data_IF_030445380543
#
_entry.id   IF_030445380543
#
_cell.length_a   1.000
_cell.length_b   1.000
_cell.length_c   1.000
_cell.angle_alpha   90.00
_cell.angle_beta   90.00
_cell.angle_gamma   90.00
#
_symmetry.space_group_name_H-M   'P 1'
#
loop_
_entity.id
_entity.type
_entity.pdbx_description
1 polymer ?
#
# COMPACT_ATOMS: atom_id res chain seq x y z
N UNK A 1 -13.68 8.45 -8.18
CA UNK A 1 -14.34 7.10 -8.34
C UNK A 1 -13.33 6.15 -6.87
N UNK A 2 -14.56 5.73 -6.21
CA UNK A 2 -13.65 4.64 -5.08
C UNK A 2 -12.98 3.90 -5.37
N UNK A 3 -11.71 3.87 -4.73
CA UNK A 3 -10.58 2.70 -4.68
C UNK A 3 -11.25 0.87 -5.28
N UNK A 4 -12.08 0.92 -4.75
CA UNK A 4 -13.23 -0.29 -4.93
C UNK A 4 -13.78 -0.64 -6.13
N UNK A 5 -13.78 0.85 -6.73
CA UNK A 5 -14.39 0.79 -8.10
C UNK A 5 -13.42 0.71 -9.32
N UNK A 6 -12.15 1.09 -8.91
CA UNK A 6 -11.31 0.94 -9.91
C UNK A 6 -10.66 -0.01 -9.88
N UNK A 7 -10.60 -0.62 -8.87
CA UNK A 7 -10.17 -2.57 -8.48
C UNK A 7 -11.21 -3.01 -9.23
N UNK A 8 -12.05 -2.84 -9.22
CA UNK A 8 -13.62 -3.73 -9.92
C UNK A 8 -13.37 -4.06 -11.04
N UNK A 9 -12.61 -2.93 -12.19
CA UNK A 9 -12.38 -3.12 -12.97
C UNK A 9 -10.96 -3.56 -13.43
N UNK A 10 -10.18 -4.11 -12.83
CA UNK A 10 -8.85 -4.98 -13.21
C UNK A 10 -8.76 -6.33 -13.60
N UNK A 11 -8.23 -6.51 -14.54
CA UNK A 11 -7.76 -7.90 -15.14
C UNK A 11 -7.12 -8.70 -13.85
N UNK A 12 -7.20 -10.39 -14.21
CA UNK A 12 -6.39 -11.12 -13.30
C UNK A 12 -4.62 -10.16 -13.11
N UNK A 13 -4.07 -10.04 -14.17
CA UNK A 13 -2.92 -9.83 -13.95
C UNK A 13 -2.49 -8.93 -13.15
N UNK A 14 -3.50 -7.62 -13.47
CA UNK A 14 -2.94 -6.04 -13.13
C UNK A 14 -3.75 -6.62 -11.42
N UNK A 15 -4.59 -7.29 -10.90
CA UNK A 15 -5.01 -7.44 -9.64
C UNK A 15 -3.40 -7.84 -8.81
N UNK A 16 -3.55 -9.24 -9.56
CA UNK A 16 -2.18 -10.07 -8.80
C UNK A 16 -1.12 -8.67 -8.96
N UNK A 17 -0.95 -7.74 -9.83
CA UNK A 17 0.22 -7.00 -9.39
C UNK A 17 0.67 -5.93 -8.24
N UNK A 18 -0.88 -5.49 -8.68
CA UNK A 18 -1.08 -4.48 -7.60
C UNK A 18 -1.78 -5.29 -5.88
N UNK A 19 -1.69 -6.43 -6.10
CA UNK A 19 -1.31 -6.90 -4.59
C UNK A 19 0.07 -7.31 -4.02
N UNK A 20 1.07 -8.10 -5.38
CA UNK A 20 2.47 -7.54 -5.05
C UNK A 20 3.46 -6.37 -4.73
N UNK A 21 2.59 -5.56 -5.26
CA UNK A 21 3.03 -3.71 -4.70
C UNK A 21 2.70 -3.73 -3.38
N UNK A 22 1.53 -3.62 -2.83
CA UNK A 22 0.96 -3.95 -1.79
C UNK A 22 2.10 -4.91 -0.25
N UNK A 23 1.68 -6.28 -0.77
CA UNK A 23 2.72 -6.68 0.12
C UNK A 23 4.11 -7.08 0.08
N UNK A 24 4.37 -5.92 -1.07
CA UNK A 24 6.02 -5.69 -0.83
C UNK A 24 6.26 -4.44 -0.12
N UNK A 25 5.36 -3.88 0.03
CA UNK A 25 5.27 -2.23 0.68
C UNK A 25 5.81 -1.17 -0.62
N UNK A 26 6.56 -2.15 -1.72
CA UNK A 26 7.01 -0.97 -3.27
C UNK A 26 7.93 -2.23 -3.75
N UNK A 27 8.16 -2.11 -4.97
CA UNK A 27 9.27 -2.77 -5.48
C UNK A 27 9.85 -2.09 -6.73
N UNK A 28 11.23 -2.78 -7.36
CA UNK A 28 11.59 -2.13 -8.54
C UNK A 28 11.12 -2.84 -9.59
N UNK A 29 10.61 -1.88 -10.27
CA UNK A 29 9.90 -2.77 -11.64
C UNK A 29 10.52 -3.36 -12.76
N UNK A 30 12.05 -3.85 -12.50
CA UNK A 30 12.39 -4.86 -13.35
C UNK A 30 11.97 -6.27 -12.39
N UNK A 31 12.03 -6.17 -11.03
CA UNK A 31 11.79 -7.88 -10.43
C UNK A 31 10.26 -7.80 -10.34
N UNK A 32 9.20 -6.75 -10.08
CA UNK A 32 8.06 -6.66 -10.06
C UNK A 32 7.41 -7.99 -11.47
N UNK A 33 7.90 -7.79 -12.60
CA UNK A 33 7.39 -8.42 -13.86
C UNK A 33 7.82 -10.08 -13.41
N UNK A 34 9.78 -10.22 -12.70
CA UNK A 34 10.03 -11.31 -12.80
C UNK A 34 9.43 -12.27 -11.24
N UNK A 35 9.39 -11.63 -10.54
CA UNK A 35 8.35 -12.19 -9.77
C UNK A 35 6.91 -12.04 -10.47
N UNK A 36 5.71 -11.61 -10.75
CA UNK A 36 4.94 -11.90 -11.56
C UNK A 36 4.77 -13.32 -12.49
N UNK A 37 6.12 -13.65 -12.98
CA UNK A 37 6.49 -14.66 -14.08
C UNK A 37 6.00 -13.98 -14.94
N UNK A 38 6.17 -12.59 -15.61
CA UNK A 38 5.67 -12.33 -17.05
C UNK A 38 6.68 -11.81 -17.63
N UNK A 39 6.75 -11.50 -18.64
CA UNK A 39 7.47 -10.73 -19.62
C UNK A 39 7.52 -9.13 -19.21
N UNK A 40 8.82 -8.29 -19.35
CA UNK A 40 8.94 -6.84 -19.33
C UNK A 40 7.97 -5.78 -19.95
N UNK A 41 7.69 -6.46 -21.28
CA UNK A 41 6.66 -5.83 -21.61
C UNK A 41 4.80 -5.85 -21.07
N UNK A 42 4.82 -7.12 -20.88
CA UNK A 42 3.51 -7.46 -20.32
C UNK A 42 3.31 -6.77 -18.90
N UNK A 43 4.25 -6.84 -17.71
CA UNK A 43 4.65 -6.32 -16.46
C UNK A 43 4.75 -4.90 -17.15
N UNK A 44 5.11 -4.05 -17.35
CA UNK A 44 5.15 -2.44 -17.79
C UNK A 44 4.05 -1.51 -18.33
N UNK A 45 3.17 -2.98 -18.51
CA UNK A 45 1.96 -2.40 -19.06
C UNK A 45 0.64 -2.54 -18.38
N UNK A 46 0.85 -3.63 -17.05
CA UNK A 46 0.32 -3.54 -16.17
C UNK A 46 0.44 -2.43 -15.13
N UNK A 47 1.85 -1.99 -14.85
CA UNK A 47 2.18 -0.71 -14.16
C UNK A 47 1.57 0.78 -14.53
N UNK A 48 1.70 0.56 -15.78
CA UNK A 48 1.23 1.68 -16.44
C UNK A 48 -0.26 1.87 -16.38
N UNK A 49 -0.87 0.52 -16.36
CA UNK A 49 -2.91 0.83 -16.12
C UNK A 49 -2.70 1.15 -14.74
N UNK A 50 -1.87 0.48 -13.63
CA UNK A 50 -2.00 0.93 -12.42
C UNK A 50 -2.14 2.05 -11.89
N UNK A 51 -0.75 2.97 -12.83
CA UNK A 51 -0.54 4.31 -12.70
C UNK A 51 -1.68 4.54 -12.93
N UNK A 52 -2.36 4.86 -14.14
CA UNK A 52 -3.62 5.31 -14.87
C UNK A 52 -3.93 5.18 -13.88
N UNK A 53 -4.69 4.27 -13.09
CA UNK A 53 -6.21 3.94 -12.24
C UNK A 53 -5.47 4.44 -10.87
N UNK A 54 -4.48 5.55 -10.64
CA UNK A 54 -4.32 5.98 -8.98
C UNK A 54 -3.95 4.80 -8.62
N UNK A 55 -3.50 3.48 -8.71
CA UNK A 55 -3.48 2.55 -7.52
C UNK A 55 -2.05 2.09 -7.20
N UNK A 56 -1.53 2.72 -8.12
CA UNK A 56 0.40 3.06 -7.51
C UNK A 56 0.90 4.04 -7.98
N UNK A 57 1.81 4.38 -7.00
CA UNK A 57 2.66 5.51 -7.43
C UNK A 57 3.93 4.59 -8.26
N UNK A 58 4.83 5.84 -9.33
CA UNK A 58 6.20 5.00 -10.11
C UNK A 58 6.91 6.05 -10.52
N UNK A 59 8.42 6.17 -9.67
CA UNK A 59 9.16 7.00 -9.41
C UNK A 59 10.89 6.17 -10.04
N UNK A 60 10.98 7.21 -10.65
CA UNK A 60 12.60 6.83 -11.51
C UNK A 60 13.90 6.60 -10.48
N UNK A 61 14.33 5.07 -10.59
CA UNK A 61 15.37 5.34 -9.92
C UNK A 61 16.27 4.42 -10.64
N UNK A 62 17.35 4.22 -10.00
CA UNK A 62 18.86 3.23 -10.23
C UNK A 62 18.75 1.84 -9.50
N UNK A 63 18.66 0.84 -10.23
CA UNK A 63 18.64 -0.84 -9.29
C UNK A 63 19.59 -1.30 -10.18
N UNK A 64 20.89 -2.12 -9.16
CA UNK A 64 21.66 -2.45 -9.88
C UNK A 64 22.69 -1.97 -11.04
N UNK A 65 22.72 -1.18 -10.71
CA UNK A 65 23.22 -0.31 -11.70
C UNK A 65 22.26 -0.30 -13.22
N UNK A 66 21.35 -0.46 -13.43
CA UNK A 66 20.23 0.47 -14.72
C UNK A 66 19.55 1.24 -13.80
N UNK A 67 19.29 2.25 -14.54
CA UNK A 67 17.58 2.64 -14.66
C UNK A 67 16.41 2.12 -14.89
N UNK A 68 16.03 2.29 -13.83
CA UNK A 68 14.38 1.47 -13.51
C UNK A 68 13.51 2.49 -13.00
N UNK A 69 12.47 2.20 -12.71
CA UNK A 69 11.14 2.58 -11.76
C UNK A 69 10.66 1.80 -10.19
N UNK A 70 10.65 2.86 -8.97
CA UNK A 70 10.45 2.11 -8.04
C UNK A 70 9.02 2.40 -7.93
N UNK A 71 8.19 1.16 -7.52
CA UNK A 71 6.67 1.00 -7.87
C UNK A 71 6.13 0.96 -6.58
N UNK A 72 5.51 2.22 -5.80
CA UNK A 72 5.18 1.86 -4.42
C UNK A 72 3.27 2.02 -4.56
N UNK A 73 2.19 1.53 -3.33
CA UNK A 73 1.32 1.35 -2.96
C UNK A 73 1.10 3.18 -3.11
N UNK A 74 -0.47 3.60 -3.73
CA UNK A 74 -0.73 4.78 -3.49
C UNK A 74 -0.76 4.97 -2.29
N UNK A 75 -1.10 6.28 -1.33
CA UNK A 75 -1.57 6.91 0.29
C UNK A 75 -2.92 6.33 0.28
N UNK A 76 -3.44 5.83 -0.68
CA UNK A 76 -5.32 5.38 -0.69
C UNK A 76 -5.13 4.04 -0.14
N UNK A 77 -3.75 3.46 -0.43
CA UNK A 77 -4.11 1.75 -0.24
C UNK A 77 -3.42 1.80 0.85
N UNK A 78 -3.18 2.57 1.86
CA UNK A 78 -2.55 2.44 3.41
C UNK A 78 -3.82 1.83 4.00
N UNK A 79 -3.78 0.80 4.47
CA UNK A 79 -4.71 0.26 5.75
C UNK A 79 -4.10 0.70 6.82
N UNK A 80 -4.83 1.99 7.45
CA UNK A 80 -4.64 2.48 8.64
C UNK A 80 -5.29 1.58 9.90
N UNK A 81 -6.16 0.59 9.61
CA UNK A 81 -6.91 -0.41 10.42
C UNK A 81 -6.35 -0.71 11.46
N UNK A 82 -4.91 -1.07 11.27
CA UNK A 82 -4.36 -1.78 12.41
C UNK A 82 -3.61 -0.22 13.06
N UNK A 83 -3.65 1.09 13.23
CA UNK A 83 -3.82 2.11 13.80
C UNK A 83 -5.09 2.46 14.23
N UNK A 84 -6.06 1.84 14.49
CA UNK A 84 -7.95 2.16 14.66
C UNK A 84 -8.14 1.23 15.74
N UNK A 85 -8.75 1.57 16.30
CA UNK A 85 -9.57 1.11 17.60
C UNK A 85 -11.41 1.61 18.18
N UNK A 86 -11.81 1.28 16.94
CA UNK A 86 -13.16 1.93 16.17
C UNK A 86 -12.92 2.59 15.73
N UNK A 87 -13.15 3.94 16.20
CA UNK A 87 -13.32 5.13 15.41
C UNK A 87 -11.75 5.84 15.73
N UNK A 88 -11.41 5.48 17.04
CA UNK A 88 -10.17 6.00 17.57
C UNK A 88 -8.68 5.67 16.96
N UNK A 89 -8.25 6.59 16.56
CA UNK A 89 -6.63 6.19 15.61
C UNK A 89 -5.61 6.44 17.12
N UNK A 90 -4.66 5.82 16.91
CA UNK A 90 -4.05 5.24 17.91
C UNK A 90 -3.37 6.83 18.54
N UNK A 91 -3.08 7.01 19.84
CA UNK A 91 -2.98 8.48 20.35
C UNK A 91 -1.48 8.46 20.36
N UNK A 92 -0.49 7.27 19.95
CA UNK A 92 0.94 7.72 19.63
C UNK A 92 1.30 8.05 18.22
N UNK A 93 0.15 8.22 17.32
CA UNK A 93 0.79 8.86 16.19
C UNK A 93 0.82 10.65 15.86
N UNK A 94 2.23 10.74 15.52
CA UNK A 94 2.38 12.03 15.55
C UNK A 94 2.90 12.70 17.10
N UNK A 95 3.00 11.92 17.93
CA UNK A 95 3.31 13.40 19.19
C UNK A 95 4.98 12.80 19.62
N UNK A 96 4.95 13.43 19.96
CA UNK A 96 7.30 13.73 19.83
C UNK A 96 6.95 13.32 21.43
N UNK A 97 6.44 13.40 22.55
CA UNK A 97 6.21 12.30 23.70
C UNK A 97 5.13 11.95 23.96
N UNK A 98 5.49 10.71 23.97
CA UNK A 98 4.78 9.40 24.61
C UNK A 98 4.01 9.36 26.17
N UNK A 99 2.89 9.24 26.73
CA UNK A 99 2.29 9.18 27.85
C UNK A 99 1.82 7.63 27.82
N UNK A 100 2.43 6.32 28.38
CA UNK A 100 1.74 5.23 28.09
C UNK A 100 0.61 5.20 29.05
N UNK A 101 0.49 6.07 30.21
CA UNK A 101 -0.47 6.39 31.17
C UNK A 101 -1.53 7.14 30.69
N UNK A 102 -1.66 7.89 29.64
CA UNK A 102 -2.75 9.09 29.32
C UNK A 102 -4.36 8.11 29.28
N UNK A 103 -5.01 8.72 29.64
CA UNK A 103 -6.40 8.49 29.73
C UNK A 103 -6.87 7.94 27.85
N UNK A 104 -6.34 8.64 26.89
CA UNK A 104 -6.64 8.48 25.10
C UNK A 104 -6.06 7.05 25.17
N UNK A 105 -4.87 6.56 25.46
CA UNK A 105 -4.69 5.29 25.15
C UNK A 105 -5.28 4.31 25.96
N UNK A 106 -5.80 4.52 27.29
CA UNK A 106 -6.49 3.53 27.92
C UNK A 106 -7.56 3.43 27.01
N UNK A 107 -8.53 4.08 26.64
CA UNK A 107 -9.45 4.29 25.74
C UNK A 107 -9.75 3.24 24.54
N UNK A 108 -8.57 3.87 23.63
CA UNK A 108 -8.19 3.31 22.72
C UNK A 108 -7.49 1.54 22.87
N UNK A 109 -7.02 1.22 24.17
CA UNK A 109 -7.14 -0.39 24.41
C UNK A 109 -8.60 -0.81 24.47
N UNK A 110 -9.54 -0.12 25.27
CA UNK A 110 -10.59 -1.02 25.43
C UNK A 110 -11.51 -0.93 24.35
N UNK A 111 -11.35 0.20 22.95
CA UNK A 111 -12.01 -0.37 21.97
C UNK A 111 -11.93 -1.05 21.31
N UNK A 112 -10.38 -1.39 21.49
CA UNK A 112 -9.70 -2.66 20.99
C UNK A 112 -10.39 -4.16 21.17
N UNK A 113 -10.46 -3.89 22.47
CA UNK A 113 -11.02 -5.43 23.35
C UNK A 113 -12.86 -5.60 23.32
N UNK A 114 -13.37 -4.21 22.24
CA UNK A 114 -14.34 -4.46 22.29
C UNK A 114 -15.00 -5.00 21.15
N UNK A 115 -14.28 -4.66 20.00
CA UNK A 115 -14.22 -4.99 18.74
C UNK A 115 -14.71 -6.43 18.21
N UNK A 116 -15.34 -6.93 19.00
CA UNK A 116 -15.53 -8.39 18.48
C UNK A 116 -16.70 -8.31 16.99
#
# INVERSE_FOLDING_TARGET
>A
MSVSAAEAELTEDERAGLELVRESGGIHQSDFWKELDVSSRKGSRIVESLVEKDLVDREETVYDGHNTYYISPTARDLDFTLLMAGDMLSPFIGEEEVDPNSDAFSQWIMNLAYEE
#
